data_IF_827465571260
#
_entry.id   IF_827465571260
#
_cell.length_a   1.000
_cell.length_b   1.000
_cell.length_c   1.000
_cell.angle_alpha   90.00
_cell.angle_beta   90.00
_cell.angle_gamma   90.00
#
_symmetry.space_group_name_H-M   'P 1'
#
loop_
_entity.id
_entity.type
_entity.pdbx_description
1 polymer ?
#
# COMPACT_ATOMS: atom_id res chain seq x y z
N UNK A 1 17.27 8.15 2.39
CA UNK A 1 17.62 7.11 1.64
C UNK A 1 17.68 7.18 0.36
N UNK A 2 17.76 6.61 -0.92
CA UNK A 2 17.52 6.41 -1.96
C UNK A 2 16.20 6.13 -2.08
N UNK A 3 15.52 7.57 -3.02
CA UNK A 3 13.64 7.18 -3.36
C UNK A 3 13.42 6.10 -3.70
N UNK A 4 14.17 5.46 -4.59
CA UNK A 4 13.61 3.88 -5.51
C UNK A 4 13.12 2.43 -4.09
N UNK A 5 14.64 2.59 -3.31
CA UNK A 5 14.56 1.65 -2.10
C UNK A 5 12.91 1.72 -1.42
N UNK A 6 12.70 3.06 -0.91
CA UNK A 6 11.54 3.06 0.26
C UNK A 6 9.92 2.40 -0.76
N UNK A 7 10.25 2.87 -2.51
CA UNK A 7 8.98 1.93 -2.98
C UNK A 7 9.09 0.62 -3.01
N UNK A 8 10.11 -0.01 -2.67
CA UNK A 8 10.52 -1.45 -2.76
C UNK A 8 9.83 -1.92 -1.67
N UNK A 9 10.65 -1.64 -0.49
CA UNK A 9 9.76 -1.81 0.94
C UNK A 9 7.70 -1.69 0.99
N UNK A 10 7.80 -0.88 0.86
CA UNK A 10 6.22 -0.89 1.06
C UNK A 10 5.17 -1.51 -0.69
N UNK A 11 6.56 -2.09 -1.18
CA UNK A 11 5.73 -2.99 -1.81
C UNK A 11 5.97 -4.39 -1.43
N UNK A 12 6.58 -4.68 -0.73
CA UNK A 12 6.99 -5.49 0.07
C UNK A 12 5.99 -5.81 0.97
N UNK A 13 5.80 -4.68 1.70
CA UNK A 13 4.90 -4.36 2.86
C UNK A 13 2.81 -5.25 2.51
N UNK A 14 2.58 -4.45 1.43
CA UNK A 14 1.53 -4.63 0.74
C UNK A 14 1.60 -6.46 0.60
N UNK A 15 2.68 -6.85 -0.08
CA UNK A 15 2.22 -8.26 -0.19
C UNK A 15 2.52 -9.44 0.85
N UNK A 16 3.28 -8.48 1.72
CA UNK A 16 2.99 -9.26 3.29
C UNK A 16 1.75 -9.10 4.03
N UNK A 17 1.00 -8.13 3.62
CA UNK A 17 0.00 -7.94 4.22
C UNK A 17 -1.21 -8.40 3.70
N UNK A 18 -1.03 -8.85 2.29
CA UNK A 18 -1.85 -9.16 1.54
C UNK A 18 -2.00 -10.90 1.49
N UNK A 19 -0.92 -11.61 1.36
CA UNK A 19 -0.50 -13.14 1.71
C UNK A 19 -0.97 -13.29 3.50
N UNK A 20 -1.14 -12.53 4.52
CA UNK A 20 -1.87 -12.76 5.72
C UNK A 20 -2.77 -12.50 6.10
N UNK A 21 -3.33 -11.64 5.48
CA UNK A 21 -5.16 -11.94 4.94
C UNK A 21 -5.75 -13.02 4.43
N UNK A 22 -5.02 -13.35 3.24
CA UNK A 22 -5.18 -14.72 2.30
C UNK A 22 -5.19 -15.64 2.74
N UNK A 23 -4.30 -16.02 4.09
CA UNK A 23 -3.70 -16.96 5.24
C UNK A 23 -5.01 -17.00 6.25
N UNK A 24 -5.39 -15.54 6.43
CA UNK A 24 -6.71 -15.47 7.36
C UNK A 24 -7.79 -15.85 6.82
N UNK A 25 -7.95 -15.30 5.66
CA UNK A 25 -9.43 -16.22 5.22
C UNK A 25 -9.48 -17.63 4.70
N UNK A 26 -8.14 -18.18 4.12
CA UNK A 26 -8.03 -19.71 4.68
C UNK A 26 -8.43 -20.24 5.93
N UNK A 27 -7.67 -20.13 6.71
CA UNK A 27 -8.04 -20.41 8.15
C UNK A 27 -8.87 -19.95 9.04
N UNK A 28 -10.07 -18.93 8.75
CA UNK A 28 -10.92 -18.62 9.16
C UNK A 28 -12.06 -18.64 8.06
N UNK A 29 -12.91 -19.98 9.07
CA UNK A 29 -14.37 -19.75 7.49
C UNK A 29 -15.32 -18.55 7.71
N UNK A 30 -14.97 -17.42 8.35
CA UNK A 30 -15.97 -16.39 8.93
C UNK A 30 -15.33 -15.18 7.79
N UNK A 31 -15.46 -15.25 6.52
CA UNK A 31 -15.40 -14.11 5.73
C UNK A 31 -16.55 -12.55 6.55
N UNK A 32 -15.92 -12.39 7.62
CA UNK A 32 -17.37 -11.35 8.78
C UNK A 32 -16.67 -10.01 8.03
N UNK A 33 -18.07 -9.41 7.95
CA UNK A 33 -17.93 -7.75 6.49
C UNK A 33 -17.26 -7.26 8.04
N UNK A 34 -17.03 -7.27 9.00
CA UNK A 34 -16.04 -5.99 10.14
C UNK A 34 -14.45 -6.29 9.65
N UNK A 35 -14.30 -7.75 9.54
CA UNK A 35 -12.66 -7.83 9.38
C UNK A 35 -12.21 -7.51 7.94
N UNK A 36 -13.62 -7.68 6.72
CA UNK A 36 -13.04 -7.22 5.53
C UNK A 36 -12.92 -5.80 5.27
N UNK A 37 -13.56 -4.53 6.85
CA UNK A 37 -13.58 -3.68 6.50
C UNK A 37 -12.37 -2.84 7.24
N UNK A 38 -12.03 -3.79 8.36
CA UNK A 38 -10.64 -3.32 8.64
C UNK A 38 -9.34 -3.68 7.53
N UNK A 39 -9.53 -4.88 6.35
CA UNK A 39 -8.48 -4.65 5.70
C UNK A 39 -8.15 -3.50 4.56
N UNK A 40 -9.33 -3.03 4.55
CA UNK A 40 -9.93 -1.86 3.48
C UNK A 40 -9.22 -0.93 4.17
N UNK A 41 -9.58 -0.83 5.28
CA UNK A 41 -8.70 0.47 6.11
C UNK A 41 -7.58 0.58 6.11
N UNK A 42 -6.31 -0.75 6.66
CA UNK A 42 -5.40 -1.35 6.74
C UNK A 42 -4.48 -0.74 5.06
N UNK A 43 -5.02 -1.33 4.36
CA UNK A 43 -4.86 -1.35 2.91
C UNK A 43 -4.62 -0.02 2.54
N UNK A 44 -5.97 0.76 2.71
CA UNK A 44 -5.91 2.77 2.61
C UNK A 44 -4.74 3.22 3.02
N UNK A 45 -4.71 3.21 4.59
CA UNK A 45 -3.48 3.37 5.44
C UNK A 45 -2.25 3.39 4.54
N UNK A 46 -1.63 2.33 3.79
CA UNK A 46 -0.57 1.85 3.48
C UNK A 46 -0.05 2.04 2.39
N UNK A 47 -1.07 3.00 1.48
CA UNK A 47 -1.48 3.38 0.54
C UNK A 47 -0.87 5.00 1.01
N UNK A 48 -1.92 4.97 1.60
CA UNK A 48 -1.41 7.18 2.31
C UNK A 48 -0.02 6.97 2.39
N UNK A 49 0.03 6.13 3.65
CA UNK A 49 1.95 6.28 3.73
C UNK A 49 2.55 6.06 2.55
N UNK A 50 2.53 5.09 1.98
CA UNK A 50 3.53 4.76 0.46
C UNK A 50 3.39 6.29 -0.12
N UNK A 51 2.36 7.00 -0.40
CA UNK A 51 1.99 8.47 -1.19
C UNK A 51 2.68 9.65 -0.70
N UNK A 52 2.81 9.90 0.76
CA UNK A 52 3.61 10.47 1.37
C UNK A 52 4.83 10.46 1.93
N UNK A 53 5.58 9.11 1.70
CA UNK A 53 7.15 8.92 1.57
C UNK A 53 7.79 8.64 0.29
N UNK A 54 7.13 7.92 -0.41
CA UNK A 54 7.20 8.04 -2.29
C UNK A 54 6.43 8.71 -2.61
N UNK A 55 6.36 9.87 -2.88
CA UNK A 55 4.71 10.46 -3.46
C UNK A 55 6.03 10.31 -5.30
N UNK A 56 4.56 10.01 -5.57
CA UNK A 56 4.48 9.77 -7.49
C UNK A 56 4.45 10.83 -7.95
N UNK A 57 6.11 11.39 -8.33
CA UNK A 57 6.17 12.58 -8.46
C UNK A 57 5.39 13.23 -9.71
N UNK A 58 4.61 14.07 -9.58
CA UNK A 58 3.71 14.86 -10.34
C UNK A 58 4.58 15.24 -11.11
N UNK A 59 4.29 14.48 -12.56
CA UNK A 59 4.59 15.13 -13.60
C UNK A 59 4.02 16.64 -13.15
N UNK A 60 4.57 17.68 -12.59
CA UNK A 60 4.28 18.68 -13.29
C UNK A 60 5.12 18.78 -14.60
N UNK A 61 4.24 19.30 -15.60
CA UNK A 61 4.77 19.57 -16.80
C UNK A 61 6.14 20.57 -16.38
N UNK A 62 7.06 20.02 -16.34
CA UNK A 62 8.20 21.37 -16.93
C UNK A 62 7.60 21.67 -17.95
N UNK A 63 7.08 22.22 -17.88
CA UNK A 63 6.93 23.15 -19.38
C UNK A 63 8.07 24.00 -19.88
N UNK A 64 9.25 23.84 -20.35
CA UNK A 64 10.45 24.58 -20.90
C UNK A 64 9.90 26.20 -20.03
N UNK A 65 11.18 26.73 -19.31
CA UNK A 65 12.19 27.74 -19.98
C UNK A 65 12.69 27.37 -20.57
N UNK A 66 13.36 27.89 -22.07
CA UNK A 66 14.45 28.08 -22.56
C UNK A 66 13.88 28.26 -24.08
#
# INVERSE_FOLDING_TARGET
MAKPKLRLYFNILAVIVFVSYLGLIICTDFPDAKWSIGFIVLMTIIYIVRDILAPKQKRSDENGDN
#
